data_IF_257461494305
#
_entry.id   IF_257461494305
#
_cell.length_a   1.000
_cell.length_b   1.000
_cell.length_c   1.000
_cell.angle_alpha   90.00
_cell.angle_beta   90.00
_cell.angle_gamma   90.00
#
_symmetry.space_group_name_H-M   'P 1'
#
loop_
_entity.id
_entity.type
_entity.pdbx_description
1 polymer ?
#
# COMPACT_ATOMS: atom_id res chain seq x y z
N UNK A 1 -12.24 47.87 27.12
CA UNK A 1 -10.96 47.27 26.29
C UNK A 1 -10.19 46.09 27.26
N UNK A 2 -10.91 45.16 27.54
CA UNK A 2 -10.55 43.99 28.09
C UNK A 2 -9.48 43.16 27.77
N UNK A 3 -8.31 43.93 27.85
CA UNK A 3 -7.00 42.62 27.96
C UNK A 3 -7.04 41.62 28.05
N UNK A 4 -7.20 40.61 26.99
CA UNK A 4 -7.04 39.00 26.81
C UNK A 4 -5.59 38.94 26.87
N UNK A 5 -5.30 38.92 28.04
CA UNK A 5 -3.67 37.90 28.74
C UNK A 5 -3.89 36.54 28.26
N UNK A 6 -3.27 36.54 27.21
CA UNK A 6 -2.92 35.25 26.79
C UNK A 6 -1.69 34.15 27.97
N UNK A 7 -2.53 33.32 28.23
CA UNK A 7 -1.79 32.48 28.46
C UNK A 7 -0.39 31.62 28.19
N UNK A 8 0.83 32.41 28.39
CA UNK A 8 1.88 31.82 27.97
C UNK A 8 1.97 30.41 28.16
N UNK A 9 2.24 29.29 26.52
CA UNK A 9 2.00 28.01 26.39
C UNK A 9 3.09 27.05 27.04
N UNK A 10 3.02 26.69 28.21
CA UNK A 10 4.30 26.21 28.94
C UNK A 10 5.26 25.16 27.70
N UNK A 11 6.32 25.49 27.81
CA UNK A 11 7.07 24.91 26.62
C UNK A 11 7.82 23.71 27.12
N UNK A 12 7.21 22.58 26.53
CA UNK A 12 7.29 21.05 27.12
C UNK A 12 8.88 20.95 26.64
N UNK A 13 9.86 20.37 28.23
CA UNK A 13 11.21 20.11 27.89
C UNK A 13 11.47 18.24 28.18
N UNK A 14 12.87 17.55 28.33
CA UNK A 14 13.01 16.70 28.60
C UNK A 14 13.12 16.13 30.41
N UNK A 15 12.41 15.32 30.41
CA UNK A 15 12.08 15.03 32.05
C UNK A 15 10.76 15.47 32.62
N UNK A 16 10.18 16.56 31.49
CA UNK A 16 8.64 16.58 31.91
C UNK A 16 7.43 15.46 32.55
N UNK A 17 7.18 15.23 33.34
CA UNK A 17 5.80 13.97 33.48
C UNK A 17 4.74 14.21 32.34
N UNK A 18 4.61 15.30 31.25
CA UNK A 18 3.75 15.33 30.42
C UNK A 18 4.27 14.07 29.42
N UNK A 19 4.76 13.54 29.48
CA UNK A 19 5.67 11.84 28.59
C UNK A 19 5.05 10.99 29.22
N UNK A 20 4.36 9.91 28.11
CA UNK A 20 4.04 8.72 29.23
C UNK A 20 4.60 7.55 28.36
N UNK A 21 5.94 7.43 29.06
CA UNK A 21 6.70 6.15 28.66
C UNK A 21 6.57 5.01 28.69
N UNK A 22 5.04 4.61 29.03
CA UNK A 22 4.90 2.94 28.81
C UNK A 22 3.88 3.06 27.72
N UNK A 23 4.05 3.87 26.96
CA UNK A 23 3.47 4.32 25.01
C UNK A 23 4.31 3.82 24.48
N UNK A 24 6.14 3.92 24.60
CA UNK A 24 6.81 3.66 24.14
C UNK A 24 6.80 2.24 23.29
N UNK A 25 6.85 1.89 21.97
CA UNK A 25 7.02 0.61 21.62
C UNK A 25 8.22 0.76 20.94
N UNK A 26 8.98 -0.58 20.74
CA UNK A 26 10.21 -0.70 20.28
C UNK A 26 9.45 -1.49 18.77
N UNK A 27 10.29 -1.08 17.60
CA UNK A 27 9.50 -1.90 16.14
C UNK A 27 10.75 -1.15 15.06
N UNK A 28 10.29 -1.77 14.41
CA UNK A 28 11.10 -1.20 12.62
C UNK A 28 9.57 -0.87 11.91
N UNK A 29 9.17 0.05 11.20
CA UNK A 29 8.73 0.25 10.11
C UNK A 29 8.84 0.95 8.99
N UNK A 30 8.24 0.93 7.81
CA UNK A 30 8.68 1.48 6.70
C UNK A 30 7.45 2.86 6.28
N UNK A 31 8.42 3.64 5.68
CA UNK A 31 7.50 5.02 5.73
C UNK A 31 7.78 5.32 3.93
N UNK A 32 7.01 4.95 3.03
CA UNK A 32 7.05 5.91 1.84
C UNK A 32 7.02 7.06 1.72
N UNK A 33 7.66 7.89 1.48
CA UNK A 33 7.53 9.50 0.91
C UNK A 33 7.24 9.98 -0.35
N UNK A 34 5.82 10.48 -0.73
CA UNK A 34 5.71 10.89 -1.86
C UNK A 34 5.59 12.48 -2.03
N UNK A 35 6.07 12.86 -2.89
CA UNK A 35 5.71 14.39 -3.71
C UNK A 35 4.49 14.57 -4.31
N UNK A 36 4.30 15.94 -4.29
CA UNK A 36 3.14 16.12 -5.26
C UNK A 36 3.18 16.91 -6.52
N UNK A 37 3.29 16.83 -7.37
CA UNK A 37 3.26 17.86 -8.75
C UNK A 37 2.62 17.68 -9.64
N UNK A 38 1.86 18.76 -9.67
CA UNK A 38 1.04 18.68 -10.94
C UNK A 38 -0.74 17.80 -10.58
N UNK A 39 -0.64 17.76 -9.45
CA UNK A 39 -1.97 17.02 -9.10
C UNK A 39 -1.46 15.71 -8.81
N UNK A 40 -0.54 15.29 -9.32
CA UNK A 40 -0.13 13.30 -8.68
C UNK A 40 0.88 13.46 -8.09
N UNK A 41 0.41 12.35 -7.31
CA UNK A 41 1.67 11.72 -6.25
C UNK A 41 2.96 11.09 -7.07
N UNK A 42 3.91 10.84 -6.71
CA UNK A 42 5.16 10.17 -6.98
C UNK A 42 5.90 9.68 -5.44
N UNK A 43 6.68 8.70 -5.42
CA UNK A 43 7.11 8.33 -4.35
C UNK A 43 8.46 8.92 -4.71
N UNK A 44 9.07 9.58 -3.95
CA UNK A 44 10.36 10.13 -4.21
C UNK A 44 11.95 9.58 -3.15
N UNK A 45 11.00 8.94 -1.97
CA UNK A 45 12.22 7.60 -0.82
C UNK A 45 11.22 6.99 0.07
N UNK A 46 12.15 6.11 0.25
CA UNK A 46 11.51 5.24 1.82
C UNK A 46 12.38 5.14 3.22
N UNK A 47 11.60 5.67 3.91
CA UNK A 47 12.58 5.79 5.08
C UNK A 47 12.39 4.15 6.26
N UNK A 48 13.36 3.56 6.27
CA UNK A 48 12.86 2.62 6.97
C UNK A 48 13.57 2.75 8.90
N UNK A 49 12.83 2.60 9.81
CA UNK A 49 12.84 3.44 10.89
C UNK A 49 12.46 2.55 12.21
N UNK A 50 13.94 2.22 12.55
CA UNK A 50 13.59 1.92 13.91
C UNK A 50 13.61 2.11 14.50
N UNK A 51 12.82 1.97 16.09
CA UNK A 51 12.47 2.40 17.48
C UNK A 51 13.36 1.22 18.29
N UNK A 52 14.01 1.89 19.09
CA UNK A 52 14.78 0.46 20.06
C UNK A 52 14.66 1.15 21.29
N UNK A 53 13.35 0.73 22.46
CA UNK A 53 13.57 1.30 23.67
C UNK A 53 14.46 0.09 24.83
N UNK A 54 15.06 0.67 25.67
CA UNK A 54 15.99 -0.12 26.37
C UNK A 54 15.26 0.59 27.92
N UNK A 55 16.01 0.10 29.26
CA UNK A 55 15.99 0.87 30.20
C UNK A 55 16.74 1.70 30.20
N UNK A 56 17.83 2.35 29.35
CA UNK A 56 19.16 2.81 29.33
C UNK A 56 18.66 4.28 28.62
N UNK A 57 18.52 4.51 27.07
CA UNK A 57 18.10 4.39 26.02
C UNK A 57 16.69 4.42 25.52
N UNK A 58 16.38 5.14 24.63
CA UNK A 58 15.48 5.48 23.41
C UNK A 58 16.54 5.76 22.67
N UNK A 59 16.67 4.60 21.38
CA UNK A 59 17.10 5.27 20.17
C UNK A 59 16.34 4.98 18.87
N UNK A 60 16.63 6.01 18.26
CA UNK A 60 16.28 6.02 16.97
C UNK A 60 16.96 5.70 16.07
N UNK A 61 16.51 4.80 14.68
CA UNK A 61 17.92 4.47 13.46
C UNK A 61 16.69 4.71 12.49
N UNK A 62 17.36 5.32 11.52
CA UNK A 62 16.61 5.56 10.40
C UNK A 62 17.52 5.63 9.37
N UNK A 63 17.13 4.36 8.23
CA UNK A 63 17.26 4.78 6.65
C UNK A 63 16.67 5.25 5.53
N UNK A 64 17.33 6.03 5.31
CA UNK A 64 16.54 6.70 4.22
C UNK A 64 17.18 6.01 2.55
N UNK A 65 16.44 5.87 1.70
CA UNK A 65 16.75 5.05 0.57
C UNK A 65 15.99 6.25 -0.45
N UNK A 66 16.62 6.97 -1.66
CA UNK A 66 15.78 7.76 -2.58
C UNK A 66 15.76 7.18 -3.69
N UNK A 67 14.61 7.17 -4.40
CA UNK A 67 14.17 6.58 -5.62
C UNK A 67 14.65 6.69 -6.19
N UNK A 68 14.95 5.31 -7.62
CA UNK A 68 16.27 5.62 -8.67
C UNK A 68 17.40 5.59 -8.08
N UNK A 69 17.87 6.03 -6.43
CA UNK A 69 19.13 5.87 -6.41
C UNK A 69 19.77 4.41 -5.81
N UNK A 70 21.15 4.51 -6.14
CA UNK A 70 21.75 3.63 -4.93
C UNK A 70 22.10 4.60 -3.54
N UNK A 71 22.24 5.87 -3.72
CA UNK A 71 22.31 6.58 -2.11
C UNK A 71 21.40 5.96 -0.87
N UNK A 72 22.17 6.10 -0.26
CA UNK A 72 21.55 6.00 1.14
C UNK A 72 21.64 7.25 2.12
N UNK A 73 21.28 7.39 3.00
CA UNK A 73 21.32 8.44 4.17
C UNK A 73 21.02 7.44 5.93
N UNK A 74 21.74 7.18 6.55
CA UNK A 74 21.69 6.77 7.83
C UNK A 74 21.59 7.93 8.86
N UNK A 75 20.87 7.92 10.14
CA UNK A 75 20.72 8.97 10.66
C UNK A 75 20.72 8.04 12.02
N UNK A 76 21.27 8.47 13.02
CA UNK A 76 21.23 7.99 14.72
C UNK A 76 20.62 8.94 15.66
N UNK A 77 19.41 8.54 16.40
CA UNK A 77 18.92 9.88 17.50
C UNK A 77 19.37 8.60 19.15
N UNK A 78 20.04 8.99 20.03
CA UNK A 78 19.76 8.45 21.20
C UNK A 78 19.58 9.46 22.60
N UNK A 79 18.45 9.03 23.04
CA UNK A 79 18.68 9.89 24.13
C UNK A 79 17.94 8.96 25.29
N UNK A 80 17.99 9.59 26.59
CA UNK A 80 17.91 8.98 27.74
C UNK A 80 16.35 8.16 27.70
N UNK A 81 16.67 7.30 28.44
CA UNK A 81 14.65 6.40 28.31
C UNK A 81 14.17 7.06 29.42
N UNK A 82 14.42 7.76 30.41
CA UNK A 82 13.89 8.18 31.38
C UNK A 82 13.73 9.77 31.44
N UNK A 83 13.94 10.54 30.95
CA UNK A 83 14.03 11.97 30.85
C UNK A 83 13.71 12.55 29.04
N UNK A 84 13.94 11.24 28.26
CA UNK A 84 14.28 11.91 26.84
C UNK A 84 14.95 13.16 26.40
N UNK A 85 16.17 13.56 27.56
CA UNK A 85 17.14 14.08 26.98
C UNK A 85 17.95 13.64 25.73
N UNK A 86 18.26 14.08 25.07
CA UNK A 86 18.93 13.76 23.99
C UNK A 86 20.15 13.48 24.66
N UNK A 87 21.56 12.05 23.90
CA UNK A 87 22.46 12.08 23.92
C UNK A 87 23.51 11.97 22.99
N UNK A 88 22.80 11.57 21.87
CA UNK A 88 23.77 11.53 20.83
C UNK A 88 23.07 11.75 19.85
N UNK A 89 23.36 12.22 18.28
CA UNK A 89 23.09 12.10 17.26
C UNK A 89 24.28 12.01 16.15
N UNK A 90 24.04 11.17 15.41
CA UNK A 90 24.86 11.53 14.27
C UNK A 90 24.00 10.92 12.70
N UNK A 91 24.32 11.77 11.72
CA UNK A 91 24.22 11.81 10.16
C UNK A 91 24.83 11.35 9.00
N UNK A 92 24.81 10.49 8.07
CA UNK A 92 25.79 9.95 7.05
C UNK A 92 24.93 9.80 6.06
N UNK A 93 25.34 10.92 5.16
CA UNK A 93 24.67 10.47 3.75
C UNK A 93 25.78 10.78 2.92
N UNK A 94 25.39 10.68 1.39
CA UNK A 94 26.29 11.17 -0.18
C UNK A 94 27.09 12.70 0.64
N UNK A 95 26.31 13.59 0.76
CA UNK A 95 26.66 14.92 0.70
C UNK A 95 26.89 15.21 1.89
N UNK A 96 27.14 14.47 3.29
CA UNK A 96 27.33 15.05 4.68
C UNK A 96 27.82 13.67 5.57
N UNK A 97 28.88 14.45 6.85
CA UNK A 97 28.84 13.62 7.86
C UNK A 97 28.75 14.57 8.96
N UNK A 98 27.88 14.08 10.10
CA UNK A 98 27.57 14.91 11.68
C UNK A 98 27.41 13.90 12.37
N UNK A 99 28.28 14.36 13.62
CA UNK A 99 28.36 13.96 15.02
C UNK A 99 27.80 15.07 16.05
N UNK A 100 26.95 14.97 17.08
CA UNK A 100 26.44 15.37 17.93
C UNK A 100 26.50 14.78 18.94
N UNK A 101 27.64 15.60 20.03
CA UNK A 101 27.18 14.78 21.62
C UNK A 101 26.23 15.94 22.30
N UNK A 102 25.31 15.16 23.01
CA UNK A 102 24.42 16.54 24.22
C UNK A 102 24.89 16.23 25.46
N UNK A 103 25.11 17.25 26.12
CA UNK A 103 25.50 16.93 27.34
C UNK A 103 25.48 18.92 28.30
N UNK A 104 26.03 19.15 28.69
CA UNK A 104 26.10 20.74 29.76
C UNK A 104 26.35 21.67 28.24
N UNK A 105 26.89 21.04 27.57
CA UNK A 105 27.55 21.80 25.99
C UNK A 105 27.25 21.06 24.85
N UNK A 106 26.75 20.98 23.97
CA UNK A 106 26.24 20.57 22.82
C UNK A 106 27.87 20.77 22.02
N UNK A 107 28.30 19.57 21.80
CA UNK A 107 29.26 19.77 20.95
C UNK A 107 29.56 18.36 20.00
N UNK A 108 30.47 18.56 19.04
CA UNK A 108 30.46 18.18 17.69
C UNK A 108 31.28 18.64 16.37
N UNK A 109 30.80 18.21 15.27
CA UNK A 109 30.66 18.81 13.95
C UNK A 109 29.77 18.03 12.66
N UNK A 110 29.61 19.19 11.92
CA UNK A 110 29.28 18.72 10.95
C UNK A 110 30.24 19.17 9.54
N UNK A 111 30.52 17.56 8.93
CA UNK A 111 31.63 18.04 7.82
C UNK A 111 30.55 17.74 6.48
N UNK A 112 31.07 19.27 5.40
CA UNK A 112 30.45 18.62 4.13
C UNK A 112 31.22 17.97 2.99
N UNK A 113 30.82 17.14 2.59
CA UNK A 113 31.44 16.07 1.86
C UNK A 113 31.75 16.64 0.32
N UNK A 114 30.83 17.70 0.00
CA UNK A 114 30.55 18.61 -1.04
C UNK A 114 32.41 19.42 -1.50
N UNK A 115 32.31 20.55 -0.38
CA UNK A 115 32.94 21.46 -0.09
C UNK A 115 33.86 21.29 0.64
N UNK A 116 34.18 19.92 1.38
CA UNK A 116 35.22 19.60 2.05
C UNK A 116 35.41 20.33 2.96
N UNK A 117 34.68 21.08 3.53
CA UNK A 117 34.79 21.93 4.64
C UNK A 117 33.82 21.45 6.11
N UNK A 118 34.68 21.50 7.29
CA UNK A 118 34.39 21.18 8.64
C UNK A 118 33.57 22.45 9.02
N UNK A 119 32.58 21.88 10.20
CA UNK A 119 31.91 23.14 11.00
C UNK A 119 31.91 22.45 12.14
N UNK A 120 32.94 22.65 13.14
CA UNK A 120 32.76 22.36 14.44
C UNK A 120 31.60 23.15 14.94
N UNK A 121 30.69 21.81 16.10
CA UNK A 121 29.87 22.24 16.80
C UNK A 121 29.81 23.07 18.34
N UNK A 122 29.47 23.53 19.00
CA UNK A 122 29.62 23.91 20.26
C UNK A 122 28.51 25.33 20.97
N UNK A 123 27.51 24.31 21.16
CA UNK A 123 25.95 25.63 21.76
C UNK A 123 26.19 25.21 23.01
N UNK A 124 24.97 26.24 23.56
CA UNK A 124 25.01 25.55 25.13
C UNK A 124 24.07 24.74 25.26
N UNK A 125 23.90 23.53 26.15
CA UNK A 125 23.28 22.71 26.57
C UNK A 125 22.09 22.93 27.23
N UNK A 126 20.71 23.36 26.56
CA UNK A 126 19.57 23.65 26.91
C UNK A 126 18.62 22.28 26.84
N UNK A 127 17.49 22.52 27.62
CA UNK A 127 16.89 21.25 28.01
C UNK A 127 15.34 21.66 26.41
N UNK A 128 16.21 20.58 25.32
CA UNK A 128 14.89 20.29 24.29
C UNK A 128 15.39 18.84 24.14
N UNK A 129 14.52 18.42 22.97
CA UNK A 129 14.76 17.34 22.47
C UNK A 129 15.37 16.92 21.20
N UNK A 130 15.80 15.99 20.23
CA UNK A 130 16.28 16.09 19.32
C UNK A 130 15.33 15.87 18.04
N UNK A 131 15.60 16.74 17.00
CA UNK A 131 14.61 16.61 15.90
C UNK A 131 14.38 15.57 15.30
N UNK A 132 14.76 14.41 15.52
CA UNK A 132 15.12 13.08 14.99
C UNK A 132 14.06 12.18 16.14
N UNK A 133 13.95 12.52 17.24
CA UNK A 133 13.04 11.83 18.20
C UNK A 133 12.24 12.19 18.77
N UNK A 134 11.92 13.48 18.42
CA UNK A 134 10.37 14.04 18.75
C UNK A 134 9.29 13.72 18.34
N UNK A 135 9.61 13.22 16.72
CA UNK A 135 8.44 13.26 16.42
C UNK A 135 7.66 11.73 16.67
N UNK A 136 8.47 10.82 17.55
CA UNK A 136 7.96 9.66 18.59
C UNK A 136 7.76 10.06 19.42
N UNK A 137 7.91 10.93 20.13
CA UNK A 137 7.62 11.53 21.31
C UNK A 137 6.31 11.95 21.56
N UNK A 138 5.76 12.87 20.33
CA UNK A 138 4.14 12.96 19.97
C UNK A 138 3.01 12.23 20.37
N UNK A 139 3.08 10.96 20.38
CA UNK A 139 2.77 9.38 20.60
C UNK A 139 2.44 9.47 22.20
N UNK A 140 3.62 10.04 22.37
CA UNK A 140 4.00 9.95 24.04
C UNK A 140 2.95 11.04 24.80
N UNK A 141 2.48 11.93 24.44
CA UNK A 141 1.42 13.03 24.84
C UNK A 141 0.15 12.64 25.61
N UNK A 142 -0.55 12.95 26.41
CA UNK A 142 -1.92 12.93 27.11
C UNK A 142 -2.90 13.41 25.87
N UNK A 143 -2.76 13.12 24.25
CA UNK A 143 -3.35 13.82 23.51
C UNK A 143 -4.68 13.46 23.69
N UNK A 144 -5.49 14.89 23.72
CA UNK A 144 -6.84 14.71 23.28
C UNK A 144 -7.21 15.82 22.64
N UNK A 145 -8.59 16.05 21.90
CA UNK A 145 -8.88 17.30 20.99
C UNK A 145 -8.59 18.18 21.93
N UNK A 146 -8.41 19.38 20.97
CA UNK A 146 -7.71 20.83 21.41
C UNK A 146 -6.41 21.31 22.57
N UNK A 147 -6.01 19.39 22.31
CA UNK A 147 -4.66 19.85 22.81
C UNK A 147 -3.20 21.01 21.94
N UNK A 148 -2.61 21.35 23.15
CA UNK A 148 -1.95 22.09 22.70
C UNK A 148 -0.42 22.48 23.51
N UNK A 149 0.57 21.91 22.96
CA UNK A 149 2.05 22.06 23.39
C UNK A 149 3.34 22.84 22.79
N UNK A 150 4.04 23.89 23.53
CA UNK A 150 4.91 24.22 22.69
C UNK A 150 6.08 22.73 22.93
N UNK A 151 7.42 22.27 22.07
CA UNK A 151 8.32 20.99 22.70
C UNK A 151 9.48 22.07 21.78
N UNK A 152 10.29 22.04 22.90
CA UNK A 152 12.14 23.28 22.23
C UNK A 152 12.95 21.75 21.69
N UNK A 153 13.45 22.22 20.79
CA UNK A 153 13.63 21.08 19.86
C UNK A 153 15.38 21.44 19.15
N UNK A 154 16.37 20.66 19.39
CA UNK A 154 17.46 20.62 18.68
C UNK A 154 17.72 20.32 17.10
N UNK A 155 17.91 21.01 16.04
CA UNK A 155 18.85 20.61 14.96
C UNK A 155 19.81 21.49 14.87
N UNK A 156 20.84 21.36 14.32
CA UNK A 156 22.16 21.33 14.05
C UNK A 156 22.13 21.62 12.60
N UNK A 157 22.03 22.91 12.08
CA UNK A 157 22.66 23.00 10.34
C UNK A 157 23.51 24.20 10.47
N UNK A 158 24.24 24.19 9.38
CA UNK A 158 25.70 25.52 9.17
C UNK A 158 24.31 26.42 8.91
N UNK A 159 25.01 27.96 8.99
CA UNK A 159 24.32 29.28 8.84
C UNK A 159 23.09 29.36 9.60
N UNK A 160 22.68 28.18 10.34
CA UNK A 160 21.10 28.61 11.60
C UNK A 160 21.99 29.98 12.38
N UNK A 161 21.19 30.95 13.04
CA UNK A 161 21.15 31.51 13.80
C UNK A 161 20.56 31.07 15.34
N UNK A 162 20.14 29.92 15.28
CA UNK A 162 20.07 29.28 16.65
C UNK A 162 19.51 27.98 15.99
N UNK A 163 20.38 27.07 16.97
CA UNK A 163 20.15 25.54 16.53
C UNK A 163 18.98 25.18 17.77
N UNK A 164 18.17 25.65 18.08
CA UNK A 164 16.79 25.42 19.34
C UNK A 164 15.57 26.13 19.06
N UNK A 165 14.95 25.49 18.63
CA UNK A 165 13.28 26.04 17.99
C UNK A 165 12.24 24.87 18.99
N UNK A 166 11.32 26.17 18.02
CA UNK A 166 10.23 25.82 18.97
C UNK A 166 9.22 24.97 17.78
N UNK A 167 8.87 23.79 18.21
CA UNK A 167 7.58 22.45 17.51
C UNK A 167 6.65 23.14 18.63
N UNK A 168 5.34 24.14 17.45
CA UNK A 168 4.88 24.06 18.25
C UNK A 168 3.52 23.28 18.00
N UNK A 169 2.60 22.63 18.56
CA UNK A 169 1.61 21.70 17.92
C UNK A 169 0.38 22.88 18.40
N UNK A 170 -0.22 23.19 16.87
CA UNK A 170 -1.32 24.30 16.87
C UNK A 170 -2.61 23.05 16.99
N UNK A 171 -3.00 21.95 16.80
CA UNK A 171 -4.21 21.83 16.87
C UNK A 171 -4.09 20.28 17.13
N UNK A 172 -5.00 19.44 18.37
CA UNK A 172 -4.86 17.96 17.86
C UNK A 172 -6.39 17.85 17.95
N UNK A 173 -7.25 16.73 17.05
CA UNK A 173 -7.92 16.47 16.81
C UNK A 173 -8.50 14.62 16.39
N UNK A 174 -9.59 14.64 16.87
CA UNK A 174 -9.97 12.85 16.24
C UNK A 174 -9.87 12.98 14.68
N UNK A 175 -9.37 11.98 13.99
CA UNK A 175 -9.32 11.29 12.79
C UNK A 175 -9.73 9.90 12.25
N UNK A 176 -10.21 9.53 11.28
CA UNK A 176 -9.63 8.70 10.63
C UNK A 176 -8.95 8.31 9.56
N UNK A 177 -8.19 7.16 10.10
CA UNK A 177 -7.06 6.85 8.44
C UNK A 177 -7.39 5.71 8.39
N UNK A 178 -7.53 5.28 7.03
CA UNK A 178 -8.27 4.21 6.59
C UNK A 178 -6.72 3.66 5.13
N UNK A 179 -6.29 2.96 5.85
CA UNK A 179 -5.40 1.77 5.54
C UNK A 179 -5.58 0.75 4.17
N UNK A 180 -5.17 0.82 2.67
CA UNK A 180 -5.51 0.23 2.10
C UNK A 180 -5.23 -1.40 2.52
N UNK A 181 -4.70 -1.82 3.34
CA UNK A 181 -4.29 -3.12 3.93
C UNK A 181 -5.20 -2.97 5.23
N UNK A 182 -5.00 -2.63 6.05
CA UNK A 182 -6.17 -2.86 7.58
C UNK A 182 -6.65 -2.12 7.37
N UNK A 183 -7.22 -1.42 7.01
CA UNK A 183 -8.84 -0.43 6.81
C UNK A 183 -8.47 0.41 8.07
N UNK A 184 -9.66 0.62 8.21
CA UNK A 184 -10.05 1.95 9.36
C UNK A 184 -9.49 2.31 10.76
N UNK A 185 -8.48 2.72 11.14
CA UNK A 185 -7.90 3.34 12.21
C UNK A 185 -8.34 4.93 12.70
N UNK A 186 -8.67 5.07 14.10
CA UNK A 186 -9.14 5.85 14.66
C UNK A 186 -7.75 6.82 15.34
N UNK A 187 -7.81 7.86 15.11
CA UNK A 187 -5.96 8.72 15.05
C UNK A 187 -6.52 10.28 16.11
N UNK A 188 -5.39 10.44 16.06
CA UNK A 188 -5.33 11.53 16.44
C UNK A 188 -4.30 12.28 15.34
N UNK A 189 -5.04 13.38 14.51
CA UNK A 189 -4.65 14.19 13.54
C UNK A 189 -4.11 15.15 14.79
N UNK A 190 -2.50 15.45 14.99
CA UNK A 190 -1.57 16.23 15.49
C UNK A 190 -0.79 17.74 14.35
N UNK A 191 -1.61 18.48 14.38
CA UNK A 191 -0.48 19.50 13.86
C UNK A 191 0.36 20.42 14.30
N UNK A 192 1.75 20.30 13.67
CA UNK A 192 2.60 21.00 14.38
C UNK A 192 3.19 22.10 13.42
N UNK A 193 3.58 23.00 13.75
CA UNK A 193 4.42 24.15 12.90
C UNK A 193 5.49 24.68 13.73
N UNK A 194 6.67 24.24 13.13
CA UNK A 194 8.55 24.35 13.31
C UNK A 194 8.40 25.94 13.31
N UNK A 195 8.85 26.98 14.37
CA UNK A 195 8.16 28.44 14.51
C UNK A 195 9.74 28.84 13.30
N UNK A 196 10.70 28.46 13.51
CA UNK A 196 11.62 29.15 12.70
C UNK A 196 11.99 28.97 11.18
N UNK A 197 11.37 27.74 10.47
CA UNK A 197 11.35 27.03 9.57
C UNK A 197 9.80 28.13 8.82
N UNK A 198 8.78 27.47 9.62
CA UNK A 198 7.13 27.60 9.46
C UNK A 198 6.69 26.53 8.49
N UNK A 199 7.78 25.79 8.48
CA UNK A 199 7.82 23.88 8.34
C UNK A 199 6.41 23.48 8.87
N UNK A 200 5.06 23.22 8.13
CA UNK A 200 4.29 22.34 8.96
C UNK A 200 3.70 20.77 8.60
N UNK A 201 3.78 20.14 9.78
CA UNK A 201 3.43 18.88 9.95
C UNK A 201 2.77 18.22 10.60
N UNK A 202 1.63 17.14 9.69
CA UNK A 202 0.13 16.54 10.31
C UNK A 202 0.35 15.46 10.56
N UNK A 203 0.55 14.75 11.63
CA UNK A 203 1.05 13.62 12.79
C UNK A 203 -0.46 12.64 12.15
N UNK A 204 -0.80 11.43 11.76
CA UNK A 204 -2.03 10.83 12.14
C UNK A 204 -1.52 9.39 13.00
N UNK A 205 -1.68 9.66 14.03
CA UNK A 205 -1.27 8.75 15.23
C UNK A 205 -2.33 8.02 16.07
N UNK A 206 -2.19 6.50 15.83
CA UNK A 206 -2.80 6.08 15.97
C UNK A 206 -3.47 6.21 17.65
N UNK A 207 -4.65 5.84 17.76
CA UNK A 207 -5.21 6.08 19.43
C UNK A 207 -4.72 5.21 20.39
N UNK A 208 -4.38 3.75 19.99
CA UNK A 208 -4.66 2.51 20.48
C UNK A 208 -3.05 2.39 20.47
N UNK A 209 -2.23 1.93 19.69
CA UNK A 209 -1.24 1.62 19.12
C UNK A 209 0.00 2.53 19.10
N UNK A 210 -0.32 3.72 19.19
CA UNK A 210 0.05 5.05 19.06
C UNK A 210 1.19 4.81 17.97
N UNK A 211 0.78 4.27 16.84
CA UNK A 211 1.74 4.27 15.34
C UNK A 211 1.57 5.74 14.89
N UNK A 212 2.42 5.67 13.95
CA UNK A 212 2.19 7.01 13.24
C UNK A 212 1.91 6.29 11.73
N UNK A 213 0.82 6.78 11.47
CA UNK A 213 -0.03 5.88 10.23
C UNK A 213 0.61 7.20 8.68
N UNK A 214 0.36 8.64 9.02
CA UNK A 214 0.88 9.20 8.02
C UNK A 214 1.66 10.73 8.85
N UNK A 215 2.35 11.41 8.03
CA UNK A 215 2.78 12.33 8.13
C UNK A 215 2.37 13.64 6.75
N UNK A 216 1.27 14.08 6.66
CA UNK A 216 1.62 15.30 6.03
C UNK A 216 2.49 17.02 5.83
N UNK A 217 3.74 17.03 4.85
CA UNK A 217 4.48 18.02 5.15
C UNK A 217 4.46 19.29 4.25
N UNK A 218 4.38 20.35 4.66
CA UNK A 218 4.64 21.25 3.85
C UNK A 218 5.78 22.07 4.52
N UNK A 219 6.43 22.24 3.67
CA UNK A 219 8.01 22.90 3.67
C UNK A 219 8.80 23.71 2.42
N UNK A 220 8.45 25.01 2.75
CA UNK A 220 9.09 25.52 1.77
C UNK A 220 8.15 25.95 0.11
N UNK A 221 7.11 25.34 0.21
CA UNK A 221 6.08 25.59 -0.57
C UNK A 221 6.01 24.41 -1.32
N UNK A 222 6.92 22.90 -0.86
CA UNK A 222 6.62 21.34 -1.14
C UNK A 222 5.97 20.82 -0.75
N UNK A 223 4.47 20.24 -1.07
CA UNK A 223 3.57 19.36 -0.23
C UNK A 223 5.33 17.75 -0.27
N UNK A 224 4.99 17.17 0.93
CA UNK A 224 5.58 15.48 0.94
C UNK A 224 4.41 14.85 1.93
N UNK A 225 4.39 13.54 1.41
CA UNK A 225 3.65 12.91 2.18
C UNK A 225 4.44 11.63 2.49
N UNK A 226 4.73 11.06 4.09
CA UNK A 226 5.41 9.85 4.63
C UNK A 226 3.53 9.25 5.11
N UNK A 227 3.93 7.74 4.13
CA UNK A 227 2.94 7.02 4.45
C UNK A 227 3.37 5.50 5.07
N UNK A 228 3.06 5.24 5.82
CA UNK A 228 3.09 3.30 6.97
C UNK A 228 3.08 2.73 5.75
N UNK A 229 4.07 1.80 5.18
CA UNK A 229 3.69 0.59 4.20
C UNK A 229 3.19 -0.58 4.69
N UNK A 230 3.01 -0.77 6.04
CA UNK A 230 2.81 -1.54 6.79
C UNK A 230 3.52 -2.98 6.72
N UNK A 231 4.71 -3.11 6.79
CA UNK A 231 5.79 -3.78 6.64
C UNK A 231 5.77 -4.94 7.53
N UNK A 232 5.13 -4.75 8.87
CA UNK A 232 4.86 -5.58 9.51
C UNK A 232 3.85 -6.59 9.67
N UNK A 233 2.41 -6.11 8.62
CA UNK A 233 1.22 -6.59 8.47
C UNK A 233 1.19 -8.15 7.64
N UNK A 234 1.52 -9.16 8.59
CA UNK A 234 1.11 -10.32 7.56
C UNK A 234 -0.26 -10.99 8.41
N UNK A 235 -1.18 -11.24 7.28
CA UNK A 235 -2.24 -11.93 7.80
C UNK A 235 -2.07 -13.26 7.27
N UNK A 236 -1.00 -13.30 6.94
CA UNK A 236 -1.38 -15.58 6.35
C UNK A 236 -0.73 -16.18 7.86
N UNK A 237 -1.47 -17.22 8.22
CA UNK A 237 -1.41 -18.02 9.34
C UNK A 237 -0.33 -19.47 8.49
N UNK A 238 -0.20 -19.42 7.34
CA UNK A 238 0.05 -20.52 6.38
C UNK A 238 1.37 -20.11 6.46
N UNK A 239 2.89 -20.52 6.93
CA UNK A 239 4.07 -20.68 6.13
C UNK A 239 4.08 -21.00 5.04
N UNK A 240 4.66 -19.83 4.17
CA UNK A 240 5.32 -19.68 2.66
C UNK A 240 7.07 -20.88 2.57
N UNK A 241 6.86 -21.47 1.70
CA UNK A 241 7.62 -22.31 1.13
C UNK A 241 8.78 -22.41 -0.03
N UNK A 242 8.96 -21.62 -0.21
CA UNK A 242 9.62 -20.89 -1.25
C UNK A 242 10.47 -22.25 -2.32
N UNK A 243 11.10 -22.75 -1.77
CA UNK A 243 11.82 -23.51 -2.52
C UNK A 243 11.40 -24.76 -2.70
N UNK A 244 10.61 -25.35 -2.37
CA UNK A 244 9.26 -26.24 -2.12
C UNK A 244 8.18 -26.06 -3.32
N UNK A 245 7.94 -24.47 -3.44
CA UNK A 245 6.53 -23.68 -3.88
C UNK A 245 7.90 -23.64 -5.45
N UNK A 246 8.98 -23.40 -5.62
CA UNK A 246 9.40 -23.00 -6.63
C UNK A 246 9.98 -24.25 -7.39
N UNK A 247 10.12 -25.55 -7.07
CA UNK A 247 10.34 -26.60 -7.60
C UNK A 247 9.35 -27.26 -8.22
N UNK A 248 8.02 -26.73 -7.91
CA UNK A 248 6.86 -27.26 -8.18
C UNK A 248 6.70 -26.73 -9.86
N UNK A 249 7.09 -25.84 -10.02
CA UNK A 249 7.16 -25.04 -11.50
C UNK A 249 8.50 -24.99 -12.50
N UNK A 250 9.39 -25.60 -11.83
CA UNK A 250 10.96 -25.86 -12.72
C UNK A 250 11.22 -27.11 -12.55
N UNK A 251 10.93 -27.63 -11.20
CA UNK A 251 12.07 -29.16 -11.23
C UNK A 251 11.24 -30.63 -11.72
N UNK A 252 9.92 -30.59 -12.40
CA UNK A 252 9.34 -31.46 -12.66
C UNK A 252 9.37 -31.88 -14.52
N UNK A 253 8.74 -33.04 -14.75
CA UNK A 253 8.38 -33.26 -15.78
C UNK A 253 6.86 -33.81 -16.50
N UNK A 254 5.92 -33.30 -15.91
CA UNK A 254 4.54 -32.98 -16.10
C UNK A 254 4.53 -31.97 -17.16
N UNK A 255 3.24 -32.07 -17.71
CA UNK A 255 3.16 -31.01 -19.36
C UNK A 255 1.07 -30.74 -18.94
N UNK A 256 0.94 -29.10 -18.64
CA UNK A 256 -0.20 -28.95 -19.23
C UNK A 256 -0.41 -28.78 -20.00
N UNK A 257 -1.28 -29.12 -21.46
CA UNK A 257 -1.82 -28.62 -22.18
C UNK A 257 -3.35 -27.91 -22.07
N UNK A 258 -3.09 -26.83 -22.77
CA UNK A 258 -4.80 -26.38 -22.87
C UNK A 258 -5.57 -25.44 -23.76
N UNK A 259 -6.31 -25.23 -23.81
CA UNK A 259 -7.45 -24.54 -25.12
C UNK A 259 -8.00 -23.57 -23.81
N UNK A 260 -8.03 -22.05 -24.57
CA UNK A 260 -8.88 -21.02 -23.91
C UNK A 260 -9.56 -20.81 -24.89
N UNK A 261 -11.15 -20.90 -24.37
CA UNK A 261 -12.12 -20.18 -25.44
C UNK A 261 -13.46 -19.55 -24.29
N UNK A 262 -14.23 -19.08 -25.25
CA UNK A 262 -15.17 -18.38 -24.69
C UNK A 262 -16.35 -19.05 -25.53
N UNK A 263 -17.49 -18.88 -25.32
CA UNK A 263 -18.93 -19.18 -25.65
C UNK A 263 -20.41 -18.42 -25.65
N UNK A 264 -21.11 -17.83 -25.91
CA UNK A 264 -21.98 -16.78 -26.03
C UNK A 264 -23.40 -17.65 -26.23
N UNK A 265 -24.07 -17.70 -24.93
CA UNK A 265 -25.39 -18.45 -25.44
C UNK A 265 -26.42 -17.36 -26.26
N UNK A 266 -27.05 -18.01 -27.02
CA UNK A 266 -27.99 -16.72 -27.38
C UNK A 266 -29.51 -16.97 -27.49
N UNK A 267 -29.52 -17.89 -26.00
CA UNK A 267 -31.31 -18.62 -25.76
C UNK A 267 -31.99 -17.87 -25.82
N UNK A 268 -33.42 -17.98 -26.74
CA UNK A 268 -34.56 -17.08 -25.56
C UNK A 268 -35.91 -17.64 -25.36
N UNK A 269 -36.73 -17.63 -24.92
CA UNK A 269 -38.11 -18.23 -25.04
C UNK A 269 -37.84 -18.46 -23.90
N UNK A 270 -38.52 -20.30 -23.78
CA UNK A 270 -38.32 -21.23 -22.83
C UNK A 270 -37.30 -22.44 -22.41
N UNK A 271 -35.81 -21.48 -23.06
CA UNK A 271 -34.72 -21.39 -22.95
C UNK A 271 -33.67 -20.76 -23.00
N UNK A 272 -34.16 -19.84 -22.33
CA UNK A 272 -33.45 -18.24 -21.40
C UNK A 272 -33.21 -18.78 -20.49
N UNK A 273 -31.53 -18.43 -20.33
CA UNK A 273 -30.86 -19.09 -19.23
C UNK A 273 -30.53 -20.82 -19.04
N UNK A 274 -31.08 -21.56 -20.14
CA UNK A 274 -30.50 -22.64 -19.96
C UNK A 274 -29.44 -22.84 -20.75
N UNK A 275 -28.09 -23.44 -20.55
CA UNK A 275 -27.25 -23.52 -20.96
C UNK A 275 -27.36 -24.60 -21.94
N UNK A 276 -28.05 -24.30 -23.58
CA UNK A 276 -28.28 -25.60 -24.22
C UNK A 276 -26.67 -26.26 -24.20
N UNK A 277 -26.59 -27.20 -24.33
CA UNK A 277 -24.87 -28.37 -24.50
C UNK A 277 -24.69 -27.63 -25.94
N UNK A 278 -23.45 -26.84 -26.77
CA UNK A 278 -22.55 -27.23 -27.43
C UNK A 278 -22.89 -26.47 -28.50
N UNK A 279 -24.06 -25.74 -28.85
CA UNK A 279 -24.14 -25.28 -30.23
C UNK A 279 -23.37 -23.99 -30.46
N UNK A 280 -23.51 -22.88 -29.88
CA UNK A 280 -22.55 -21.32 -30.28
C UNK A 280 -20.84 -22.00 -30.25
N UNK A 281 -20.59 -21.23 -31.68
CA UNK A 281 -18.93 -20.94 -31.95
C UNK A 281 -18.03 -20.68 -30.97
N UNK A 282 -16.95 -21.34 -30.74
CA UNK A 282 -16.13 -20.85 -30.20
C UNK A 282 -15.30 -19.46 -30.05
N UNK A 283 -14.97 -18.51 -29.57
CA UNK A 283 -14.22 -17.33 -29.50
C UNK A 283 -13.17 -18.03 -28.70
N UNK A 284 -12.18 -18.17 -29.68
CA UNK A 284 -10.71 -18.45 -29.18
C UNK A 284 -10.47 -17.38 -28.11
N UNK A 285 -9.15 -17.25 -27.36
CA UNK A 285 -8.49 -16.55 -26.88
C UNK A 285 -7.52 -16.14 -28.21
N UNK A 286 -7.12 -14.88 -28.25
CA UNK A 286 -5.76 -14.43 -29.46
C UNK A 286 -4.58 -15.18 -29.18
N UNK A 287 -4.06 -15.24 -30.28
CA UNK A 287 -2.24 -15.31 -29.92
C UNK A 287 -1.67 -14.16 -29.19
N UNK A 288 -1.18 -14.36 -28.07
CA UNK A 288 -0.38 -13.74 -26.93
C UNK A 288 -1.06 -13.37 -25.65
N UNK A 289 -2.32 -14.34 -25.56
CA UNK A 289 -3.07 -14.00 -24.84
C UNK A 289 -2.62 -14.59 -23.59
N UNK A 290 -1.83 -13.73 -22.59
CA UNK A 290 -1.27 -14.28 -21.03
C UNK A 290 -2.13 -15.57 -20.31
N UNK A 291 -1.65 -16.77 -19.56
CA UNK A 291 -2.06 -17.83 -19.19
C UNK A 291 -1.03 -17.97 -18.02
N UNK A 292 -1.93 -17.94 -16.61
CA UNK A 292 -1.23 -17.85 -15.52
C UNK A 292 -1.33 -19.18 -14.48
N UNK A 293 -0.30 -19.55 -14.33
CA UNK A 293 -0.33 -20.52 -13.31
C UNK A 293 0.43 -20.42 -12.24
N UNK A 294 -0.73 -20.90 -10.97
CA UNK A 294 -0.35 -20.81 -9.60
C UNK A 294 0.11 -22.20 -8.89
N UNK A 295 1.13 -22.31 -7.98
CA UNK A 295 1.20 -23.58 -7.54
C UNK A 295 -0.16 -23.42 -6.28
N UNK A 296 -0.87 -24.43 -6.20
CA UNK A 296 -2.26 -24.31 -5.44
C UNK A 296 -1.93 -24.74 -4.17
N UNK A 297 -0.62 -24.16 -3.06
CA UNK A 297 -0.32 -24.70 -1.99
C UNK A 297 -1.19 -24.28 -1.06
N UNK A 298 -1.57 -24.71 0.47
CA UNK A 298 -1.57 -24.14 1.02
C UNK A 298 -1.95 -22.57 1.34
N UNK A 299 -0.78 -22.06 0.85
CA UNK A 299 -0.69 -20.89 1.37
C UNK A 299 -1.31 -19.48 0.12
N UNK A 300 -1.63 -20.73 -0.93
CA UNK A 300 -1.66 -19.78 -1.95
C UNK A 300 -3.50 -19.63 -2.12
N UNK A 301 -3.97 -21.19 -1.49
CA UNK A 301 -5.15 -21.21 -1.08
C UNK A 301 -5.90 -19.96 -0.06
N UNK A 302 -4.96 -20.06 1.10
CA UNK A 302 -5.02 -18.82 1.80
C UNK A 302 -5.35 -17.67 1.74
N UNK A 303 -3.91 -17.27 0.43
CA UNK A 303 -3.87 -15.91 0.27
C UNK A 303 -5.31 -15.31 -0.87
N UNK A 304 -5.62 -16.50 -1.37
CA UNK A 304 -6.72 -16.56 -2.52
C UNK A 304 -8.19 -16.00 -1.56
N UNK A 305 -8.36 -16.89 -0.85
CA UNK A 305 -9.30 -16.68 0.35
C UNK A 305 -9.17 -15.40 0.83
N UNK A 306 -8.10 -15.00 1.33
CA UNK A 306 -8.18 -13.70 2.18
C UNK A 306 -8.24 -12.72 1.26
N UNK A 307 -7.94 -12.73 -0.07
CA UNK A 307 -8.23 -11.41 -0.71
C UNK A 307 -9.66 -11.05 -1.65
N UNK A 308 -9.91 -12.52 -2.08
CA UNK A 308 -11.79 -12.72 -2.01
C UNK A 308 -12.65 -11.70 -0.90
N UNK A 309 -12.42 -12.53 0.38
CA UNK A 309 -12.67 -11.52 1.55
C UNK A 309 -12.53 -10.02 1.37
N UNK A 310 -11.18 -9.86 1.46
CA UNK A 310 -10.49 -8.27 1.50
C UNK A 310 -11.35 -7.22 0.42
N UNK A 311 -11.46 -7.79 -1.09
CA UNK A 311 -12.22 -7.36 -2.14
C UNK A 311 -13.43 -7.07 -2.08
N UNK A 312 -14.78 -7.21 -1.08
CA UNK A 312 -15.33 -6.90 -0.91
C UNK A 312 -15.84 -6.07 -0.17
N UNK A 313 -15.19 -5.48 0.13
CA UNK A 313 -14.25 -4.62 0.87
C UNK A 313 -13.19 -3.27 0.32
N UNK A 314 -13.30 -3.44 -0.63
CA UNK A 314 -12.46 -2.59 -1.43
C UNK A 314 -11.17 -2.84 -1.40
N UNK A 315 -10.35 -3.72 -0.90
CA UNK A 315 -8.58 -3.70 -0.59
C UNK A 315 -8.43 -5.15 -1.04
N UNK A 316 -7.23 -4.96 -1.72
CA UNK A 316 -6.07 -6.32 -2.01
C UNK A 316 -4.99 -6.41 -1.35
N UNK A 317 -4.84 -7.92 -1.10
CA UNK A 317 -3.71 -8.17 0.33
C UNK A 317 -3.09 -8.24 -0.67
N UNK A 318 -1.06 -7.93 -1.01
CA UNK A 318 -0.75 -7.71 -1.82
C UNK A 318 0.03 -9.06 -1.86
N UNK A 319 0.25 -10.27 -2.69
CA UNK A 319 1.42 -11.19 -2.53
C UNK A 319 2.66 -11.05 -2.43
N UNK A 320 3.52 -11.75 -1.45
CA UNK A 320 5.03 -11.58 -1.09
C UNK A 320 5.73 -11.73 -2.28
N UNK A 321 6.59 -11.44 -2.93
CA UNK A 321 7.57 -11.11 -3.95
C UNK A 321 8.13 -12.61 -4.15
N UNK A 322 8.27 -12.89 -2.85
CA UNK A 322 8.63 -14.58 -2.63
C UNK A 322 7.70 -15.61 -3.23
N UNK A 323 6.23 -15.36 -3.14
CA UNK A 323 5.40 -16.27 -3.78
C UNK A 323 5.03 -15.81 -5.34
N UNK A 324 5.11 -14.32 -5.30
CA UNK A 324 5.08 -14.13 -7.14
C UNK A 324 5.88 -14.77 -7.80
N UNK A 325 7.09 -14.50 -7.55
CA UNK A 325 8.65 -14.96 -8.40
C UNK A 325 8.06 -17.03 -8.67
N UNK A 326 7.32 -17.21 -7.71
CA UNK A 326 6.63 -19.08 -8.13
C UNK A 326 5.42 -19.03 -8.90
N UNK A 327 5.10 -17.77 -9.50
CA UNK A 327 3.82 -18.34 -10.51
C UNK A 327 4.89 -17.94 -11.80
N UNK A 328 3.98 -19.19 -12.83
CA UNK A 328 4.68 -19.15 -13.96
C UNK A 328 3.52 -18.47 -14.89
N UNK A 329 4.08 -18.16 -16.42
CA UNK A 329 3.30 -17.48 -17.08
C UNK A 329 3.43 -18.47 -18.73
N UNK A 330 2.55 -18.26 -19.28
CA UNK A 330 2.77 -18.47 -20.82
C UNK A 330 1.39 -17.72 -21.44
N UNK A 331 1.84 -17.73 -23.07
CA UNK A 331 0.78 -17.43 -23.83
C UNK A 331 0.09 -18.31 -25.05
N UNK A 332 -1.19 -18.08 -25.51
CA UNK A 332 -1.69 -18.98 -26.72
C UNK A 332 -0.97 -18.77 -27.56
N UNK A 333 -0.46 -19.66 -28.08
CA UNK A 333 0.48 -19.54 -29.11
C UNK A 333 -0.04 -20.02 -30.93
N UNK A 334 -1.43 -19.76 -30.57
CA UNK A 334 -2.81 -20.28 -32.05
C UNK A 334 -3.31 -19.38 -32.15
N UNK A 335 -3.69 -19.61 -33.22
CA UNK A 335 -5.70 -18.99 -33.19
C UNK A 335 -6.50 -19.75 -32.37
N UNK A 336 -6.70 -21.08 -32.57
CA UNK A 336 -7.34 -22.18 -31.96
C UNK A 336 -6.80 -22.05 -30.05
N UNK A 337 -6.36 -20.92 -29.46
CA UNK A 337 -6.20 -20.97 -28.15
C UNK A 337 -5.49 -21.33 -27.46
N UNK A 338 -4.57 -22.49 -28.13
CA UNK A 338 -4.04 -23.39 -27.40
C UNK A 338 -3.10 -22.52 -26.39
N UNK A 339 -2.45 -23.49 -25.49
CA UNK A 339 -1.34 -23.26 -24.56
C UNK A 339 -0.62 -24.18 -23.56
N UNK A 340 0.61 -24.05 -22.88
CA UNK A 340 1.29 -25.05 -22.42
C UNK A 340 2.09 -24.31 -21.39
N UNK A 341 1.96 -25.78 -20.36
CA UNK A 341 3.25 -25.26 -19.56
C UNK A 341 3.93 -26.60 -19.73
N UNK A 342 5.06 -26.57 -19.16
CA UNK A 342 6.13 -27.46 -18.87
C UNK A 342 6.62 -27.82 -17.31
N UNK A 343 7.56 -28.60 -17.58
CA UNK A 343 8.51 -28.96 -15.93
C UNK A 343 7.87 -28.81 -14.93
N UNK A 344 6.59 -29.34 -14.95
CA UNK A 344 6.22 -29.62 -13.50
C UNK A 344 5.78 -30.68 -13.07
N UNK A 345 6.05 -30.15 -11.90
CA UNK A 345 6.21 -31.62 -10.56
C UNK A 345 4.37 -32.12 -10.38
N UNK A 346 4.40 -33.55 -9.89
CA UNK A 346 2.74 -33.88 -9.64
C UNK A 346 2.68 -32.69 -8.84
N UNK A 347 0.73 -32.61 -8.39
CA UNK A 347 0.39 -31.62 -7.33
C UNK A 347 -0.63 -30.67 -8.24
N UNK A 348 -1.16 -29.83 -7.26
CA UNK A 348 -2.27 -28.96 -8.00
C UNK A 348 -2.14 -27.59 -7.65
N UNK A 349 -2.55 -27.01 -8.94
CA UNK A 349 -2.33 -25.65 -9.77
C UNK A 349 -3.61 -25.28 -10.07
N UNK A 350 -3.51 -23.68 -10.09
CA UNK A 350 -4.55 -22.83 -10.68
C UNK A 350 -4.30 -22.26 -12.00
N UNK A 351 -5.25 -22.15 -12.62
CA UNK A 351 -4.88 -22.01 -14.17
C UNK A 351 -5.84 -20.25 -14.45
N UNK A 352 -5.35 -19.26 -14.41
CA UNK A 352 -6.15 -17.99 -14.59
C UNK A 352 -5.97 -17.29 -15.76
N UNK A 353 -7.06 -17.29 -16.78
CA UNK A 353 -6.72 -16.21 -18.23
C UNK A 353 -7.83 -15.34 -18.36
N UNK A 354 -7.08 -14.00 -18.91
CA UNK A 354 -8.27 -12.97 -19.05
C UNK A 354 -8.59 -12.62 -20.49
N UNK A 355 -9.50 -12.55 -21.50
CA UNK A 355 -9.82 -12.45 -22.39
C UNK A 355 -10.96 -11.64 -22.74
N UNK A 356 -10.79 -10.90 -24.12
CA UNK A 356 -12.23 -10.52 -24.81
C UNK A 356 -12.95 -11.24 -25.68
N UNK A 357 -14.19 -11.52 -25.95
CA UNK A 357 -15.16 -11.69 -26.59
C UNK A 357 -16.30 -11.28 -26.91
N UNK A 358 -16.84 -11.70 -28.51
CA UNK A 358 -18.11 -11.20 -28.82
C UNK A 358 -19.44 -11.51 -28.03
N UNK A 359 -20.18 -10.45 -27.19
CA UNK A 359 -22.09 -10.80 -26.77
C UNK A 359 -22.60 -10.47 -27.62
N UNK A 360 -23.60 -11.22 -28.34
CA UNK A 360 -24.71 -10.61 -29.08
C UNK A 360 -25.82 -11.02 -28.14
N UNK A 361 -26.35 -9.80 -28.09
CA UNK A 361 -28.06 -10.01 -27.27
C UNK A 361 -28.95 -9.68 -28.84
N UNK A 362 -29.96 -10.02 -28.57
CA UNK A 362 -31.12 -9.53 -29.25
C UNK A 362 -32.28 -8.78 -28.08
N UNK A 363 -32.60 -7.77 -29.33
CA UNK A 363 -33.52 -6.50 -29.16
C UNK A 363 -34.88 -6.59 -29.86
N UNK A 364 -35.79 -6.48 -29.60
CA UNK A 364 -37.24 -6.86 -30.05
C UNK A 364 -37.57 -5.58 -29.86
N UNK A 365 -37.79 -4.67 -30.81
CA UNK A 365 -38.36 -3.21 -31.06
C UNK A 365 -39.56 -3.16 -31.78
N UNK A 366 -40.67 -2.74 -31.35
CA UNK A 366 -42.31 -2.10 -31.72
C UNK A 366 -42.02 -1.32 -33.00
N UNK A 367 -42.28 -2.04 -33.89
CA UNK A 367 -42.04 -1.69 -35.63
C UNK A 367 -43.57 -1.16 -36.53
N UNK A 368 -44.05 -0.93 -35.59
CA UNK A 368 -45.85 -0.67 -36.05
C UNK A 368 -47.06 -1.16 -35.23
N UNK A 369 -47.99 -0.67 -35.99
CA UNK A 369 -49.33 -1.52 -35.14
C UNK A 369 -50.43 -2.32 -36.43
N UNK A 370 -50.58 -3.12 -36.06
CA UNK A 370 -51.76 -3.45 -36.83
C UNK A 370 -53.65 -3.46 -35.85
N UNK A 371 -54.02 -2.24 -36.68
CA UNK A 371 -55.34 -2.08 -35.89
C UNK A 371 -56.59 -2.84 -36.49
N UNK A 372 -57.48 -3.54 -36.27
CA UNK A 372 -58.35 -4.26 -36.17
C UNK A 372 -59.90 -3.83 -36.14
N UNK A 373 -60.19 -4.34 -37.30
CA UNK A 373 -62.07 -3.14 -36.97
C UNK A 373 -62.40 -4.34 -37.52
N UNK A 374 -64.07 -4.21 -36.48
CA UNK A 374 -64.98 -5.76 -37.44
C UNK A 374 -66.19 -4.28 -37.21
N UNK A 375 -67.02 -4.71 -38.31
CA UNK A 375 -68.06 -3.14 -39.14
C UNK A 375 -67.73 -2.28 -38.80
N UNK A 376 -66.48 -1.60 -38.84
CA UNK A 376 -66.42 0.10 -39.13
C UNK A 376 -65.80 -0.05 -37.53
N UNK A 377 -66.18 -0.72 -36.37
CA UNK A 377 -65.76 -0.22 -34.68
C UNK A 377 -64.12 -0.99 -34.29
N UNK A 378 -63.53 -0.06 -34.32
CA UNK A 378 -62.10 -0.36 -33.53
C UNK A 378 -61.82 -1.38 -32.49
N UNK A 379 -61.29 -2.84 -32.36
CA UNK A 379 -61.39 -4.03 -31.76
C UNK A 379 -60.33 -4.09 -30.58
N UNK A 380 -59.02 -3.25 -31.62
CA UNK A 380 -57.73 -2.91 -31.07
C UNK A 380 -56.69 -3.02 -31.58
N UNK A 381 -55.19 -3.19 -31.08
CA UNK A 381 -54.12 -2.57 -31.98
C UNK A 381 -53.11 -3.89 -31.54
N UNK A 382 -52.36 -4.78 -32.38
CA UNK A 382 -51.45 -5.71 -32.21
C UNK A 382 -50.10 -5.16 -32.80
N UNK A 383 -49.04 -5.04 -32.04
CA UNK A 383 -47.91 -4.40 -32.05
C UNK A 383 -47.01 -5.19 -33.14
N UNK A 384 -47.02 -4.83 -34.20
CA UNK A 384 -45.66 -5.41 -35.03
C UNK A 384 -44.43 -5.22 -34.60
N UNK A 385 -43.51 -6.36 -34.43
CA UNK A 385 -42.14 -6.50 -33.59
C UNK A 385 -41.36 -6.68 -34.72
N UNK A 386 -39.79 -6.47 -34.49
CA UNK A 386 -39.08 -6.73 -35.40
C UNK A 386 -37.70 -7.07 -34.48
N UNK A 387 -37.22 -8.00 -34.29
CA UNK A 387 -35.71 -8.55 -33.45
C UNK A 387 -34.59 -8.38 -34.44
N UNK A 388 -33.50 -7.52 -33.97
CA UNK A 388 -32.45 -7.23 -34.36
C UNK A 388 -31.25 -7.63 -33.67
N UNK A 389 -30.36 -8.60 -33.59
CA UNK A 389 -29.12 -8.65 -33.00
C UNK A 389 -28.02 -7.64 -32.92
N UNK A 390 -27.29 -7.39 -32.27
CA UNK A 390 -26.90 -6.38 -31.32
C UNK A 390 -24.97 -7.07 -30.95
N UNK A 391 -24.11 -6.93 -31.34
CA UNK A 391 -23.04 -7.67 -30.81
C UNK A 391 -22.29 -6.20 -30.30
N UNK A 392 -21.80 -6.60 -28.79
CA UNK A 392 -20.86 -5.88 -27.68
C UNK A 392 -19.89 -6.67 -27.18
N UNK A 393 -19.10 -5.44 -26.56
CA UNK A 393 -17.75 -6.66 -26.07
C UNK A 393 -17.98 -7.36 -24.87
N UNK A 394 -17.64 -8.45 -24.31
CA UNK A 394 -17.74 -9.04 -23.04
C UNK A 394 -16.33 -9.29 -22.84
N UNK A 395 -15.49 -9.95 -21.65
CA UNK A 395 -14.45 -10.25 -21.38
C UNK A 395 -15.35 -11.81 -20.43
N UNK A 396 -14.24 -12.54 -20.57
CA UNK A 396 -13.65 -13.87 -20.42
C UNK A 396 -12.74 -14.06 -19.23
N UNK A 397 -13.40 -14.19 -17.57
CA UNK A 397 -12.16 -14.30 -16.27
C UNK A 397 -12.11 -15.58 -16.04
N UNK A 398 -11.35 -16.76 -16.42
CA UNK A 398 -11.31 -17.61 -16.18
C UNK A 398 -10.87 -18.20 -15.24
N UNK A 399 -11.20 -19.10 -14.01
CA UNK A 399 -10.47 -19.96 -13.01
C UNK A 399 -10.09 -21.00 -13.33
N UNK A 400 -9.17 -22.52 -12.88
CA UNK A 400 -9.88 -23.59 -13.04
C UNK A 400 -8.48 -24.39 -12.79
N UNK A 401 -8.98 -25.59 -11.36
CA UNK A 401 -7.83 -25.95 -10.68
C UNK A 401 -7.56 -26.89 -11.27
N UNK A 402 -6.21 -27.50 -11.91
CA UNK A 402 -5.99 -28.68 -12.25
C UNK A 402 -4.88 -29.76 -11.43
N UNK A 403 -5.23 -30.87 -11.68
CA UNK A 403 -4.13 -31.78 -10.28
C UNK A 403 -3.36 -32.41 -11.54
N UNK A 404 -2.36 -32.30 -10.90
CA UNK A 404 -0.94 -33.60 -11.92
C UNK A 404 -0.69 -35.08 -10.88
N UNK A 405 -1.58 -35.93 -11.25
CA UNK A 405 -1.41 -36.91 -10.19
C UNK A 405 0.19 -37.50 -9.82
N UNK A 406 1.05 -37.78 -11.11
CA UNK A 406 2.29 -38.01 -11.59
C UNK A 406 3.22 -37.23 -12.14
N UNK A 407 4.10 -37.81 -11.60
CA UNK A 407 5.52 -36.74 -12.57
C UNK A 407 5.52 -37.48 -13.92
N UNK A 408 5.30 -36.84 -14.85
CA UNK A 408 5.28 -36.98 -16.28
C UNK A 408 4.03 -37.13 -17.12
N UNK A 409 2.97 -37.25 -16.55
CA UNK A 409 1.46 -36.74 -16.56
C UNK A 409 1.61 -35.78 -17.62
N UNK A 410 0.64 -35.83 -18.47
CA UNK A 410 0.70 -34.71 -19.52
C UNK A 410 -1.21 -34.32 -19.47
N UNK A 411 -1.73 -33.56 -18.34
CA UNK A 411 -2.82 -32.98 -18.82
C UNK A 411 -3.30 -32.32 -19.46
N UNK A 412 -4.75 -32.30 -19.67
CA UNK A 412 -5.26 -32.24 -21.32
C UNK A 412 -6.27 -30.51 -20.30
N UNK A 413 -6.40 -29.76 -20.28
CA UNK A 413 -7.70 -28.81 -19.61
C UNK A 413 -8.17 -27.61 -21.14
N UNK A 414 -9.50 -27.31 -20.54
CA UNK A 414 -10.31 -26.46 -21.25
C UNK A 414 -10.14 -24.96 -20.04
N UNK A 415 -9.80 -24.31 -20.68
CA UNK A 415 -10.41 -23.10 -20.03
C UNK A 415 -11.84 -22.38 -20.66
N UNK A 416 -12.57 -22.69 -20.25
CA UNK A 416 -13.73 -22.33 -21.15
C UNK A 416 -14.70 -21.19 -20.32
N UNK A 417 -15.36 -19.85 -20.75
CA UNK A 417 -16.40 -19.53 -19.98
C UNK A 417 -17.35 -19.60 -20.88
N UNK A 418 -18.81 -19.59 -20.30
CA UNK A 418 -19.82 -19.76 -21.10
C UNK A 418 -20.84 -18.63 -20.48
N UNK A 419 -21.35 -18.02 -21.06
CA UNK A 419 -22.19 -17.14 -20.99
C UNK A 419 -24.11 -17.72 -21.07
#
# INVERSE_FOLDING_TARGET
MACLCGRAQTVLTPGDNALDKKLIKSGTYEMACYAESNGKQFEVSTFTIKINATDKNLGVYTLLHMTGSKDVSIDTSISDASTFRPVYRSSNSRNRQMVVNYGKEVTGYYYDKQTKKRHTIKDQGNAFFDSYTYPYLLGLLPLTTGYRGDLAVYDFKPGNATNTKNARIEEVKSNLYKSDLTGDHKVWQVKVCEEATKDSYVYYIDKDSRRIWKIDILTQGQRLQLIDKETDYNPFTTKFDKAYTLKMVTAGNSVILGQAFARDNQNEGLLKGMAVLNINKKQYARTGTTVILIPYTPFFKEWMKLNDASRKKGRSIPLPKEAAECIKTTTVYDEDGHFEFTNLMAGEFLLYTEFGYTHTSSRTEVVGYTDTYINGIFQGSTARTTSYNVASNASASIKKTVTIKNNGDKEEVKLKKTR
#
